data_IF_270782332134
#
_entry.id   IF_270782332134
#
_cell.length_a   1.000
_cell.length_b   1.000
_cell.length_c   1.000
_cell.angle_alpha   90.00
_cell.angle_beta   90.00
_cell.angle_gamma   90.00
#
_symmetry.space_group_name_H-M   'P 1'
#
loop_
_entity.id
_entity.type
_entity.pdbx_description
1 polymer ?
#
# COMPACT_ATOMS: atom_id res chain seq x y z
N UNK A 1 6.58 35.91 1.94
CA UNK A 1 5.92 35.60 1.39
C UNK A 1 5.06 34.16 1.35
N UNK A 2 3.81 34.34 1.90
CA UNK A 2 2.48 33.41 2.52
C UNK A 2 2.30 32.38 1.42
N UNK A 3 2.41 31.21 1.50
CA UNK A 3 1.48 30.36 0.55
C UNK A 3 0.75 29.57 1.49
N UNK A 4 -0.50 30.56 1.25
CA UNK A 4 -1.82 29.80 2.00
C UNK A 4 -2.24 28.50 2.30
N UNK A 5 -3.22 27.66 2.97
CA UNK A 5 -3.46 27.01 2.92
C UNK A 5 -4.79 26.66 1.87
N UNK A 6 -4.48 26.48 0.95
CA UNK A 6 -5.23 26.60 -0.16
C UNK A 6 -5.54 24.68 -0.44
N UNK A 7 -4.68 24.16 -0.73
CA UNK A 7 -4.36 22.44 -1.25
C UNK A 7 -4.82 21.56 -0.91
N UNK A 8 -4.69 21.64 0.74
CA UNK A 8 -5.46 20.60 1.91
C UNK A 8 -6.58 20.34 1.60
N UNK A 9 -7.43 21.68 1.65
CA UNK A 9 -9.06 22.06 1.03
C UNK A 9 -9.47 21.28 0.08
N UNK A 10 -8.92 21.86 -0.58
CA UNK A 10 -9.95 21.12 -2.15
C UNK A 10 -9.76 18.97 -2.17
N UNK A 11 -8.68 18.70 -1.46
CA UNK A 11 -8.28 17.38 -1.44
C UNK A 11 -9.33 16.61 -0.62
N UNK A 12 -9.45 17.45 0.53
CA UNK A 12 -10.63 17.07 1.23
C UNK A 12 -12.17 17.54 0.93
N UNK A 13 -12.28 18.15 0.00
CA UNK A 13 -13.38 18.72 -0.32
C UNK A 13 -14.16 17.57 -1.58
N UNK A 14 -13.18 17.42 -2.29
CA UNK A 14 -13.28 16.78 -3.77
C UNK A 14 -13.72 15.18 -3.08
N UNK A 15 -13.31 14.53 -1.61
CA UNK A 15 -13.43 13.50 -1.18
C UNK A 15 -14.89 13.19 -0.52
N UNK A 16 -14.65 14.28 0.27
CA UNK A 16 -16.11 14.19 0.74
C UNK A 16 -17.40 13.91 -0.33
N UNK A 17 -17.17 14.32 -1.61
CA UNK A 17 -18.05 13.52 -2.47
C UNK A 17 -18.66 12.60 -3.06
N UNK A 18 -17.46 11.59 -2.31
CA UNK A 18 -17.62 9.94 -2.61
C UNK A 18 -17.28 8.99 -1.27
N UNK A 19 -18.55 9.02 -0.17
CA UNK A 19 -19.03 8.74 0.98
C UNK A 19 -18.55 7.03 0.47
N UNK A 20 -19.23 6.23 -0.33
CA UNK A 20 -19.06 5.30 -0.61
C UNK A 20 -17.82 4.82 -1.40
N UNK A 21 -16.53 5.06 -1.79
CA UNK A 21 -15.38 5.07 -2.63
C UNK A 21 -15.48 3.70 -2.38
N UNK A 22 -14.61 3.29 -0.90
CA UNK A 22 -14.22 1.83 -0.54
C UNK A 22 -15.02 0.90 -0.95
N UNK A 23 -16.29 1.22 -0.50
CA UNK A 23 -17.34 0.19 -0.75
C UNK A 23 -17.24 -0.10 -2.56
N UNK A 24 -17.80 0.99 -3.25
CA UNK A 24 -17.47 0.62 -4.76
C UNK A 24 -15.83 -0.07 -5.10
N UNK A 25 -14.95 -0.10 -4.69
CA UNK A 25 -13.41 -0.76 -5.02
C UNK A 25 -13.76 -2.09 -4.26
N UNK A 26 -14.35 -2.42 -3.34
CA UNK A 26 -14.58 -3.32 -2.89
C UNK A 26 -15.62 -4.47 -3.70
N UNK A 27 -16.54 -3.65 -4.24
CA UNK A 27 -17.62 -4.82 -5.29
C UNK A 27 -16.65 -4.64 -6.31
N UNK A 28 -16.27 -3.53 -7.15
CA UNK A 28 -15.31 -4.12 -8.08
C UNK A 28 -13.82 -5.56 -7.92
N UNK A 29 -13.42 -5.36 -6.92
CA UNK A 29 -12.47 -5.96 -6.64
C UNK A 29 -12.66 -7.55 -6.41
N UNK A 30 -14.03 -7.86 -6.01
CA UNK A 30 -14.86 -8.83 -6.03
C UNK A 30 -15.25 -9.17 -7.39
N UNK A 31 -15.76 -8.38 -7.74
CA UNK A 31 -15.93 -8.89 -9.74
C UNK A 31 -14.63 -9.06 -10.17
N UNK A 32 -13.74 -8.37 -10.43
CA UNK A 32 -12.53 -8.91 -11.10
C UNK A 32 -11.81 -10.29 -10.37
N UNK A 33 -11.72 -10.43 -8.84
CA UNK A 33 -11.23 -11.56 -8.38
C UNK A 33 -12.00 -13.03 -8.85
N UNK A 34 -13.50 -12.93 -9.39
CA UNK A 34 -14.47 -13.56 -9.97
C UNK A 34 -13.69 -14.19 -11.81
N UNK A 35 -13.41 -12.98 -12.41
CA UNK A 35 -13.14 -13.27 -14.09
C UNK A 35 -11.06 -14.25 -13.91
N UNK A 36 -10.68 -14.06 -12.94
CA UNK A 36 -9.45 -15.09 -12.75
C UNK A 36 -9.68 -16.05 -13.02
N UNK A 37 -9.20 -17.39 -13.68
CA UNK A 37 -9.31 -18.66 -13.68
C UNK A 37 -8.41 -19.04 -11.99
N UNK A 38 -9.48 -20.26 -11.68
CA UNK A 38 -9.53 -20.98 -10.47
C UNK A 38 -7.98 -22.36 -11.00
N UNK A 39 -6.63 -21.87 -11.14
CA UNK A 39 -5.99 -22.87 -11.07
C UNK A 39 -5.26 -23.20 -10.09
N UNK A 40 -4.53 -24.30 -10.14
CA UNK A 40 -3.63 -24.82 -9.25
C UNK A 40 -2.41 -23.97 -8.92
N UNK A 41 -2.10 -23.57 -10.28
CA UNK A 41 -0.63 -22.44 -10.17
C UNK A 41 -1.40 -20.90 -9.81
N UNK A 42 -0.80 -20.71 -8.52
CA UNK A 42 -1.27 -18.96 -8.18
C UNK A 42 -1.20 -17.84 -9.24
N UNK A 43 -2.31 -17.64 -9.92
CA UNK A 43 -1.75 -16.94 -10.90
C UNK A 43 -1.63 -15.45 -10.72
N UNK A 44 -0.38 -14.32 -11.52
CA UNK A 44 -0.07 -13.47 -11.51
C UNK A 44 -1.62 -12.39 -11.63
N UNK A 45 -1.87 -11.87 -10.50
CA UNK A 45 -2.98 -11.10 -10.14
C UNK A 45 -2.94 -9.34 -10.92
N UNK A 46 -1.68 -8.81 -11.93
CA UNK A 46 -1.33 -7.79 -11.96
C UNK A 46 -2.46 -6.47 -12.11
N UNK A 47 -3.93 -6.92 -12.50
CA UNK A 47 -4.81 -5.95 -12.18
C UNK A 47 -5.60 -5.81 -11.09
N UNK A 48 -5.08 -6.84 -10.35
CA UNK A 48 -5.82 -5.83 -8.58
C UNK A 48 -5.11 -5.64 -7.73
N UNK A 49 -3.45 -4.94 -8.26
CA UNK A 49 -2.50 -4.26 -7.41
C UNK A 49 -3.31 -2.89 -7.19
N UNK A 50 -3.46 -2.44 -8.41
CA UNK A 50 -3.75 -0.98 -8.45
C UNK A 50 -5.28 -0.66 -7.62
N UNK A 51 -5.77 -1.15 -7.77
CA UNK A 51 -7.10 -1.41 -6.73
C UNK A 51 -7.08 -1.49 -5.35
N UNK A 52 -6.15 -2.47 -5.47
CA UNK A 52 -5.79 -2.82 -4.20
C UNK A 52 -5.51 -1.20 -3.03
N UNK A 53 -4.60 -1.11 -3.93
CA UNK A 53 -3.62 0.14 -3.63
C UNK A 53 -4.98 1.43 -3.20
N UNK A 54 -5.55 1.28 -4.33
CA UNK A 54 -6.77 2.45 -4.26
C UNK A 54 -7.48 2.08 -2.71
N UNK A 55 -8.23 0.94 -2.27
CA UNK A 55 -8.70 0.59 -1.66
C UNK A 55 -8.03 1.13 0.10
N UNK A 56 -6.88 0.18 -0.39
CA UNK A 56 -5.95 0.69 0.98
C UNK A 56 -5.55 2.35 1.42
N UNK A 57 -5.65 3.46 0.18
CA UNK A 57 -6.00 4.62 0.54
C UNK A 57 -7.39 5.27 0.72
N UNK A 58 -8.12 4.80 0.52
CA UNK A 58 -9.44 5.28 0.59
C UNK A 58 -9.64 4.45 2.26
N UNK A 59 -9.34 3.65 2.93
CA UNK A 59 -9.53 3.30 3.96
C UNK A 59 -8.48 4.23 5.25
N UNK A 60 -6.89 4.48 4.87
CA UNK A 60 -5.90 5.22 5.42
C UNK A 60 -6.75 6.93 5.14
N UNK A 61 -7.43 7.16 4.78
CA UNK A 61 -8.13 8.07 4.77
C UNK A 61 -9.20 8.40 5.45
N UNK A 62 -9.98 7.10 5.90
CA UNK A 62 -11.09 7.18 7.22
C UNK A 62 -10.53 6.68 8.15
N UNK A 63 -9.12 6.84 8.29
CA UNK A 63 -8.26 6.80 9.63
C UNK A 63 -8.34 5.36 9.72
N UNK A 64 -8.63 4.16 9.16
CA UNK A 64 -8.29 3.02 9.41
C UNK A 64 -6.91 2.07 8.86
N UNK A 65 -6.38 2.29 9.26
CA UNK A 65 -4.72 2.35 9.08
C UNK A 65 -4.64 0.54 9.14
N UNK A 66 -5.10 -0.16 10.27
CA UNK A 66 -5.20 -1.63 10.41
C UNK A 66 -5.50 -2.43 9.00
N UNK A 67 -6.64 -2.07 8.70
CA UNK A 67 -7.68 -2.49 7.04
C UNK A 67 -7.03 -2.12 5.80
N UNK A 68 -5.96 -0.50 5.86
CA UNK A 68 -5.45 -0.26 4.83
C UNK A 68 -4.06 -1.14 4.62
N UNK A 69 -3.72 -1.61 5.97
CA UNK A 69 -2.25 -2.37 5.82
C UNK A 69 -2.97 -3.91 4.96
N UNK A 70 -4.14 -4.67 5.70
CA UNK A 70 -4.50 -5.52 5.07
C UNK A 70 -4.78 -5.52 3.40
N UNK A 71 -5.79 -4.78 2.92
CA UNK A 71 -5.39 -4.04 1.31
C UNK A 71 -4.47 -3.98 0.84
N UNK A 72 -3.36 -3.38 1.22
CA UNK A 72 -2.11 -3.29 0.50
C UNK A 72 -1.50 -4.37 0.35
N UNK A 73 -0.76 -5.22 1.20
CA UNK A 73 -0.64 -6.68 1.94
C UNK A 73 -1.47 -7.74 0.93
N UNK A 74 -2.48 -7.34 0.85
CA UNK A 74 -3.55 -8.25 -0.48
C UNK A 74 -3.48 -8.12 -1.84
N UNK A 75 -3.35 -6.87 -2.15
CA UNK A 75 -2.29 -6.01 -3.30
C UNK A 75 -1.13 -6.76 -3.80
N UNK A 76 -0.26 -7.00 -2.96
CA UNK A 76 1.10 -7.36 -2.87
C UNK A 76 1.28 -8.61 -3.04
N UNK A 77 0.08 -9.76 -2.30
CA UNK A 77 0.14 -11.45 -2.67
C UNK A 77 -0.29 -11.49 -4.23
N UNK A 78 -0.97 -10.96 -4.72
CA UNK A 78 -1.76 -10.71 -5.70
C UNK A 78 -0.54 -10.88 -6.84
N UNK A 79 0.59 -9.71 -6.80
CA UNK A 79 1.36 -9.98 -7.54
C UNK A 79 2.79 -10.84 -7.21
N UNK A 80 2.68 -12.07 -6.35
CA UNK A 80 3.63 -12.87 -6.02
C UNK A 80 4.22 -12.71 -4.97
N UNK A 81 4.46 -11.70 -4.26
CA UNK A 81 4.62 -11.29 -3.11
C UNK A 81 4.44 -12.45 -2.03
N UNK A 82 5.43 -13.11 -1.25
CA UNK A 82 5.05 -13.64 0.24
C UNK A 82 5.52 -12.66 1.44
N UNK A 83 4.56 -11.95 2.37
CA UNK A 83 4.27 -11.38 3.08
C UNK A 83 3.79 -11.59 4.36
N UNK A 84 4.59 -11.35 5.48
CA UNK A 84 4.44 -11.82 6.82
C UNK A 84 3.95 -10.59 7.52
N UNK A 85 3.19 -9.85 7.35
CA UNK A 85 2.72 -8.88 8.08
C UNK A 85 1.55 -9.19 9.34
N UNK A 86 1.65 -9.07 11.00
CA UNK A 86 1.29 -9.35 11.76
C UNK A 86 0.76 -7.84 12.64
N UNK A 87 -0.78 -7.05 12.10
CA UNK A 87 -1.07 -6.06 12.34
C UNK A 87 -0.98 -5.85 14.12
N UNK A 88 -0.55 -4.65 14.19
CA UNK A 88 -1.07 -4.70 16.08
C UNK A 88 -2.41 -5.02 15.91
N UNK A 89 -2.93 -6.75 16.60
CA UNK A 89 -4.74 -6.71 16.79
C UNK A 89 -4.71 -7.20 18.03
N UNK A 90 -3.52 -7.32 19.27
CA UNK A 90 -3.65 -7.81 20.35
C UNK A 90 -2.00 -7.78 21.07
N UNK A 91 -1.88 -7.42 22.31
CA UNK A 91 -1.03 -7.44 22.99
C UNK A 91 0.06 -8.84 23.44
N UNK A 92 -0.54 -9.73 22.68
CA UNK A 92 0.33 -11.27 22.49
C UNK A 92 1.14 -11.55 21.48
N UNK A 93 1.19 -10.46 20.34
CA UNK A 93 1.58 -11.21 19.07
C UNK A 93 2.79 -10.41 18.57
N UNK A 94 3.65 -11.22 18.06
CA UNK A 94 5.24 -10.26 18.23
C UNK A 94 4.79 -9.36 16.71
N UNK A 95 4.78 -8.05 16.50
CA UNK A 95 4.89 -7.46 15.45
C UNK A 95 5.53 -7.74 14.69
N UNK A 96 5.30 -8.14 13.54
CA UNK A 96 6.14 -8.33 12.08
C UNK A 96 5.71 -7.59 10.78
N UNK A 97 6.74 -7.02 10.38
CA UNK A 97 6.41 -7.18 8.64
C UNK A 97 7.88 -7.62 7.87
N UNK A 98 7.42 -8.73 7.12
CA UNK A 98 8.76 -9.59 6.62
C UNK A 98 8.40 -9.76 5.29
N UNK A 99 9.18 -9.09 4.24
CA UNK A 99 9.05 -9.53 3.16
C UNK A 99 9.93 -10.67 2.58
N UNK A 100 8.99 -12.62 2.26
CA UNK A 100 9.49 -13.50 2.61
C UNK A 100 10.11 -13.94 0.96
N UNK A 101 9.48 -13.49 0.51
CA UNK A 101 9.98 -13.95 -1.31
C UNK A 101 8.97 -12.54 -2.39
N UNK A 102 10.42 -12.19 -2.96
CA UNK A 102 10.08 -10.99 -4.04
C UNK A 102 9.34 -11.56 -4.76
N UNK A 103 7.86 -10.52 -5.41
CA UNK A 103 7.12 -10.94 -7.20
C UNK A 103 7.49 -10.21 -7.95
N UNK A 104 6.84 -10.10 -8.68
CA UNK A 104 6.58 -9.22 -9.85
C UNK A 104 7.16 -7.74 -9.81
N UNK A 105 8.20 -7.57 -9.98
CA UNK A 105 9.10 -5.87 -9.88
C UNK A 105 7.58 -5.04 -10.87
N UNK A 106 7.07 -4.01 -10.11
CA UNK A 106 6.44 -3.03 -10.31
C UNK A 106 6.27 -1.75 -9.63
N UNK A 107 6.36 0.03 -10.72
CA UNK A 107 6.75 0.82 -9.68
C UNK A 107 5.40 0.55 -8.55
N UNK A 108 4.07 -0.05 -8.41
CA UNK A 108 3.05 0.24 -7.64
C UNK A 108 3.44 -0.44 -6.43
N UNK A 109 4.43 -1.29 -6.56
CA UNK A 109 4.90 -1.97 -5.51
C UNK A 109 5.28 -1.58 -4.48
N UNK A 110 6.83 -0.50 -5.15
CA UNK A 110 7.40 0.54 -4.36
C UNK A 110 6.16 1.32 -3.54
N UNK A 111 5.58 1.72 -4.13
CA UNK A 111 4.49 3.53 -3.69
C UNK A 111 3.63 2.35 -2.41
N UNK A 112 3.33 1.16 -2.64
CA UNK A 112 2.72 0.56 -1.41
C UNK A 112 3.32 0.09 -0.60
N UNK A 113 4.25 -0.22 -0.48
CA UNK A 113 5.59 -0.59 0.30
C UNK A 113 5.44 0.78 1.32
N UNK A 114 5.86 2.13 0.74
CA UNK A 114 5.91 3.22 1.23
C UNK A 114 4.39 3.85 1.91
N UNK A 115 3.41 3.27 1.20
CA UNK A 115 2.12 3.31 1.94
C UNK A 115 1.40 2.72 3.41
N UNK A 116 2.35 1.78 3.15
CA UNK A 116 2.60 0.38 4.66
C UNK A 116 3.07 0.79 5.52
N UNK A 117 4.40 1.79 5.10
CA UNK A 117 5.35 2.51 6.27
C UNK A 117 4.72 3.35 6.66
N UNK A 118 3.79 4.01 6.10
CA UNK A 118 3.07 5.57 6.64
C UNK A 118 1.76 4.86 7.62
N UNK A 119 1.63 3.67 7.28
CA UNK A 119 0.45 3.33 7.99
C UNK A 119 1.22 2.92 8.83
N UNK A 120 2.03 1.92 9.26
CA UNK A 120 2.76 2.01 10.45
C UNK A 120 3.92 2.89 11.48
N UNK A 121 3.85 4.38 11.14
CA UNK A 121 3.93 5.67 11.80
C UNK A 121 3.67 6.02 12.86
N UNK A 122 1.57 5.11 12.89
CA UNK A 122 1.21 5.19 13.53
C UNK A 122 1.12 4.19 14.79
N UNK A 123 0.95 3.23 14.01
CA UNK A 123 0.07 1.78 14.09
C UNK A 123 1.30 0.71 15.42
N UNK A 124 2.67 0.91 14.69
CA UNK A 124 3.65 0.56 14.98
C UNK A 124 5.39 0.86 14.84
N UNK A 125 5.70 1.79 15.19
CA UNK A 125 6.85 2.70 14.32
C UNK A 125 8.20 1.84 14.29
N UNK A 126 8.32 0.88 15.76
CA UNK A 126 9.41 -0.31 15.55
C UNK A 126 9.54 -0.96 14.40
N UNK A 127 8.21 -0.95 13.36
CA UNK A 127 8.76 -1.60 11.70
C UNK A 127 8.47 -1.17 11.16
N UNK A 128 8.61 0.22 10.98
CA UNK A 128 9.32 1.71 9.90
C UNK A 128 10.70 1.30 9.21
N UNK A 129 11.30 1.21 9.87
CA UNK A 129 12.70 0.78 9.42
C UNK A 129 12.86 -0.17 8.36
N UNK A 130 12.27 -1.36 9.30
CA UNK A 130 12.07 -2.76 8.13
C UNK A 130 11.23 -2.69 7.05
N UNK A 131 10.16 -1.85 7.07
CA UNK A 131 9.63 -1.68 5.55
C UNK A 131 9.90 -0.73 4.70
N UNK A 132 10.55 0.12 5.20
CA UNK A 132 11.38 1.67 4.49
C UNK A 132 12.03 0.66 3.41
N UNK A 133 13.19 0.10 4.34
CA UNK A 133 14.31 -1.29 3.76
C UNK A 133 13.48 -2.15 2.40
N UNK A 134 12.56 -2.45 3.02
CA UNK A 134 12.11 -3.66 1.72
C UNK A 134 11.70 -2.39 0.09
N UNK A 135 10.87 -0.87 0.89
CA UNK A 135 11.04 -0.40 0.10
C UNK A 135 11.58 0.37 -1.21
N UNK A 136 12.91 0.47 -0.30
CA UNK A 136 14.33 1.07 -0.98
C UNK A 136 14.53 -0.29 -1.63
N UNK A 137 14.84 -1.36 -1.18
CA UNK A 137 15.31 -2.55 -2.39
C UNK A 137 14.09 -3.22 -3.47
N UNK A 138 12.66 -2.45 -3.41
CA UNK A 138 11.71 -2.73 -4.28
C UNK A 138 12.11 -1.79 -5.65
N UNK A 139 12.36 -0.60 -4.90
CA UNK A 139 12.99 0.67 -5.50
C UNK A 139 14.06 0.28 -6.21
N UNK A 140 15.40 -0.24 -5.81
CA UNK A 140 16.38 -0.67 -6.43
C UNK A 140 16.18 -1.90 -7.50
N UNK A 141 14.79 -2.60 -7.50
CA UNK A 141 15.01 -3.61 -7.82
C UNK A 141 14.12 -3.03 -9.38
N UNK A 142 13.61 -2.00 -9.42
CA UNK A 142 12.97 -1.61 -10.96
C UNK A 142 13.63 -0.63 -11.62
N UNK A 143 14.59 0.38 -10.46
CA UNK A 143 15.33 1.60 -11.25
C UNK A 143 16.70 1.03 -11.64
N UNK A 144 16.66 0.54 -10.80
CA UNK A 144 18.48 -0.27 -10.97
C UNK A 144 19.48 0.48 -9.91
N UNK A 145 18.79 1.61 -9.24
CA UNK A 145 19.69 2.19 -8.48
C UNK A 145 18.85 2.32 -7.08
N UNK A 146 19.56 3.45 -6.28
CA UNK A 146 19.22 3.39 -4.95
C UNK A 146 19.37 4.52 -4.37
N UNK A 147 20.43 5.34 -4.87
CA UNK A 147 20.97 6.85 -5.27
C UNK A 147 20.03 8.32 -5.32
N UNK A 148 18.79 7.39 -6.25
CA UNK A 148 17.47 8.92 -6.35
C UNK A 148 16.34 8.48 -5.18
N UNK A 149 16.76 7.29 -4.25
CA UNK A 149 15.41 6.51 -3.72
C UNK A 149 14.52 7.64 -2.96
N UNK A 150 15.75 8.68 -1.73
CA UNK A 150 15.35 9.36 -1.01
C UNK A 150 14.54 10.76 -2.06
N UNK A 151 15.39 11.21 -2.90
CA UNK A 151 14.53 12.17 -3.52
C UNK A 151 13.23 11.53 -4.06
N UNK A 152 12.85 10.77 -4.98
CA UNK A 152 11.78 9.88 -5.20
C UNK A 152 10.87 10.04 -4.26
N UNK A 153 11.44 9.54 -2.76
CA UNK A 153 10.71 9.47 -1.73
C UNK A 153 9.67 10.54 -1.24
N UNK A 154 10.34 11.65 -1.10
CA UNK A 154 10.34 12.56 -1.04
C UNK A 154 8.83 13.70 -1.83
N UNK A 155 9.40 13.69 -3.31
CA UNK A 155 8.35 13.90 -4.04
C UNK A 155 7.19 13.37 -3.88
N UNK A 156 6.90 11.80 -3.62
CA UNK A 156 5.64 11.11 -3.20
C UNK A 156 4.93 11.64 -1.88
N UNK A 157 5.44 12.53 -0.87
CA UNK A 157 4.78 12.84 -0.08
C UNK A 157 4.30 14.15 0.20
N UNK A 158 4.40 14.79 -1.33
CA UNK A 158 3.37 15.98 -1.50
C UNK A 158 2.64 15.36 -2.38
N UNK A 159 1.44 14.09 -2.37
CA UNK A 159 0.65 13.49 -3.18
C UNK A 159 -0.17 12.46 -2.06
#
# INVERSE_FOLDING_TARGET
MSKGPGDLGLHLQLRALRPNAASQIQTLLSNIEKTYPKCDAEPILLELLDPYLALGQELRFKNKPTEAIKAYVKGLKGVRYKIVANPPLDEKGKLQFEVTRWGMPDRLVFMTLLRIHDAYLKLAPELCPAVRGYAETAYTIIAGESDTFNTVTELLKGR
#
